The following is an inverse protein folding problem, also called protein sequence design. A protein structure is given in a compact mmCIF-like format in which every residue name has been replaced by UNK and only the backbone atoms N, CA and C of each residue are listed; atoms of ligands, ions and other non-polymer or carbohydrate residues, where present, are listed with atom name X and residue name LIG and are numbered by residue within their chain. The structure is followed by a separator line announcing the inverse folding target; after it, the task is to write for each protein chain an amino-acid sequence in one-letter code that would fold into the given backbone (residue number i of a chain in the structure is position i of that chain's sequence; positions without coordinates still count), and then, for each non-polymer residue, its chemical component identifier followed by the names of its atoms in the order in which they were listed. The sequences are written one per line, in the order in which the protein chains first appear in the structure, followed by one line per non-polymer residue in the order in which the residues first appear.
data_IF_220199414206
#
_entry.id   IF_220199414206
#
_cell.length_a   1.000
_cell.length_b   1.000
_cell.length_c   1.000
_cell.angle_alpha   90.00
_cell.angle_beta   90.00
_cell.angle_gamma   90.00
#
_symmetry.space_group_name_H-M   'P 1'
#
loop_
_entity.id
_entity.type
_entity.pdbx_description
1 polymer ?
#
# COMPACT_ATOMS: atom_id res chain seq x y z
N UNK A 1 -9.66 -49.85 69.44
CA UNK A 1 -10.56 -48.79 69.84
C UNK A 1 -9.74 -47.51 69.50
N UNK A 2 -10.41 -46.49 68.94
CA UNK A 2 -9.75 -45.04 68.48
C UNK A 2 -8.66 -45.05 66.89
N UNK A 3 -9.49 -44.74 66.02
CA UNK A 3 -10.26 -44.04 65.49
C UNK A 3 -9.35 -42.45 64.73
N UNK A 4 -9.71 -41.87 63.92
CA UNK A 4 -9.89 -40.42 63.36
C UNK A 4 -8.45 -40.46 63.32
N UNK A 5 -7.78 -39.21 61.90
CA UNK A 5 -8.84 -38.81 61.12
C UNK A 5 -7.89 -38.40 60.37
N UNK A 6 -8.11 -38.46 58.99
CA UNK A 6 -7.68 -37.75 57.41
C UNK A 6 -7.82 -36.50 57.85
N UNK A 7 -6.61 -35.69 57.14
CA UNK A 7 -6.93 -34.08 56.43
C UNK A 7 -5.72 -33.73 55.59
N UNK A 8 -6.31 -33.82 54.66
CA UNK A 8 -6.24 -33.33 53.31
C UNK A 8 -5.73 -32.01 53.29
N UNK A 9 -4.83 -31.43 52.84
CA UNK A 9 -4.53 -29.66 52.90
C UNK A 9 -4.97 -29.38 51.04
N UNK A 10 -6.05 -28.50 51.17
CA UNK A 10 -6.40 -28.54 49.87
C UNK A 10 -5.65 -27.48 48.84
N UNK A 11 -5.56 -27.54 47.63
CA UNK A 11 -5.34 -26.33 46.73
C UNK A 11 -5.52 -24.82 47.16
N UNK A 12 -4.82 -23.83 47.00
CA UNK A 12 -5.05 -22.56 46.65
C UNK A 12 -4.28 -22.21 45.06
N UNK A 13 -4.20 -22.71 44.51
CA UNK A 13 -4.00 -22.32 43.22
C UNK A 13 -4.99 -21.00 42.47
N UNK A 14 -4.08 -20.17 42.97
CA UNK A 14 -4.87 -18.81 42.72
C UNK A 14 -4.78 -19.22 40.66
N UNK A 15 -6.06 -18.67 40.32
CA UNK A 15 -5.98 -18.78 38.92
C UNK A 15 -6.36 -17.51 38.37
N UNK A 16 -4.89 -17.14 38.20
CA UNK A 16 -4.88 -15.83 37.63
C UNK A 16 -5.84 -15.63 36.41
N UNK A 17 -6.79 -14.67 36.35
CA UNK A 17 -7.96 -14.84 34.80
C UNK A 17 -6.35 -14.11 33.96
N UNK A 18 -6.05 -14.71 33.14
CA UNK A 18 -5.36 -14.55 31.80
C UNK A 18 -6.69 -13.88 30.50
N UNK A 19 -6.63 -12.86 31.21
CA UNK A 19 -7.52 -11.61 29.87
C UNK A 19 -6.60 -12.41 28.81
N UNK A 20 -7.52 -12.52 27.71
CA UNK A 20 -6.80 -12.84 26.24
C UNK A 20 -6.33 -11.92 25.62
N UNK A 21 -5.12 -11.74 25.36
CA UNK A 21 -5.04 -10.87 24.81
C UNK A 21 -5.53 -10.20 23.32
N UNK A 22 -5.93 -9.48 23.37
CA UNK A 22 -6.86 -9.01 21.63
C UNK A 22 -5.73 -8.98 21.10
N UNK A 23 -5.62 -10.38 20.31
CA UNK A 23 -4.62 -10.60 19.13
C UNK A 23 -4.53 -9.18 18.19
N UNK A 24 -4.12 -7.92 18.62
CA UNK A 24 -4.44 -7.10 17.61
C UNK A 24 -4.00 -7.58 16.16
N UNK A 25 -4.46 -7.29 15.34
CA UNK A 25 -4.59 -7.99 14.24
C UNK A 25 -3.26 -6.33 13.13
N UNK A 26 -2.62 -7.41 12.47
CA UNK A 26 -1.48 -6.61 11.51
C UNK A 26 -2.24 -5.33 11.05
N UNK A 27 -1.63 -4.52 10.85
CA UNK A 27 -2.27 -3.56 9.22
C UNK A 27 -1.91 -4.25 8.33
N UNK A 28 -3.02 -4.11 7.38
CA UNK A 28 -3.26 -4.48 5.51
C UNK A 28 -2.91 -3.53 4.99
N UNK A 29 -1.94 -4.03 3.80
CA UNK A 29 -2.06 -2.41 2.64
C UNK A 29 -3.43 -3.09 1.89
N UNK A 30 -3.18 -1.85 1.17
CA UNK A 30 -4.81 -1.97 0.39
C UNK A 30 -4.37 -3.11 -0.63
N UNK A 31 -5.55 -3.73 -0.96
CA UNK A 31 -4.69 -4.71 -2.15
C UNK A 31 -5.10 -4.27 -3.78
N UNK A 32 -3.98 -4.73 -4.53
CA UNK A 32 -3.51 -3.89 -5.92
C UNK A 32 -5.01 -3.72 -6.79
N UNK A 33 -6.35 -5.20 -6.70
CA UNK A 33 -7.44 -4.81 -7.14
C UNK A 33 -8.09 -3.37 -6.91
N UNK A 34 -8.14 -3.33 -5.79
CA UNK A 34 -9.00 -1.71 -4.89
C UNK A 34 -7.76 -0.51 -5.35
N UNK A 35 -6.65 -0.78 -5.53
CA UNK A 35 -5.46 0.50 -6.13
C UNK A 35 -5.87 0.62 -7.66
N UNK A 36 -6.60 0.13 -8.16
CA UNK A 36 -6.67 -0.02 -9.48
C UNK A 36 -7.74 0.65 -9.70
N UNK A 37 -9.12 -0.14 -9.07
CA UNK A 37 -10.06 0.87 -9.56
C UNK A 37 -10.29 1.89 -8.80
N UNK A 38 -9.60 2.55 -7.79
CA UNK A 38 -9.37 4.11 -7.35
C UNK A 38 -8.84 4.75 -7.90
N UNK A 39 -8.11 4.46 -9.31
CA UNK A 39 -7.14 4.76 -9.82
C UNK A 39 -8.09 5.32 -11.47
N UNK A 40 -8.91 4.29 -11.58
CA UNK A 40 -9.64 4.83 -12.59
C UNK A 40 -10.22 5.43 -12.41
N UNK A 41 -11.12 5.51 -10.75
CA UNK A 41 -12.17 6.48 -10.59
C UNK A 41 -11.85 7.54 -11.06
N UNK A 42 -10.59 7.89 -10.29
CA UNK A 42 -9.57 9.40 -10.46
C UNK A 42 -9.31 9.58 -12.21
N UNK A 43 -9.11 8.79 -12.62
CA UNK A 43 -8.64 9.24 -13.86
C UNK A 43 -10.02 9.90 -14.63
N UNK A 44 -11.12 9.03 -14.74
CA UNK A 44 -12.59 9.21 -14.74
C UNK A 44 -13.22 10.41 -14.31
N UNK A 45 -13.08 11.12 -13.15
CA UNK A 45 -12.99 12.29 -12.66
C UNK A 45 -12.57 13.40 -13.91
N UNK A 46 -11.65 13.33 -14.52
CA UNK A 46 -10.49 14.24 -14.87
C UNK A 46 -11.07 14.09 -16.72
N UNK A 47 -11.88 12.45 -17.29
CA UNK A 47 -12.25 12.56 -18.42
C UNK A 47 -11.20 11.89 -19.02
N UNK A 48 -9.93 11.08 -18.48
CA UNK A 48 -8.69 10.25 -18.78
C UNK A 48 -9.65 8.55 -18.54
N UNK A 49 -8.62 7.56 -19.22
CA UNK A 49 -8.78 6.47 -19.30
C UNK A 49 -7.64 5.99 -18.99
N UNK A 50 -7.24 4.56 -18.07
CA UNK A 50 -6.23 3.75 -18.14
C UNK A 50 -5.73 2.80 -19.11
N UNK A 51 -4.84 2.25 -18.96
CA UNK A 51 -4.14 1.27 -19.50
C UNK A 51 -3.48 0.23 -19.20
N UNK A 52 -3.54 -1.07 -18.42
CA UNK A 52 -3.41 -1.41 -17.39
C UNK A 52 -1.43 -2.12 -18.42
N UNK A 53 -0.35 -2.71 -17.73
CA UNK A 53 0.63 -3.28 -17.53
C UNK A 53 1.41 -3.18 -18.62
N UNK A 54 1.68 -1.64 -18.88
CA UNK A 54 2.35 -0.62 -19.54
C UNK A 54 3.90 -1.09 -19.52
N UNK A 55 4.53 -1.42 -20.40
CA UNK A 55 5.92 -1.93 -20.37
C UNK A 55 6.73 -0.19 -20.40
N UNK A 56 7.47 0.10 -19.59
CA UNK A 56 8.07 1.29 -19.24
C UNK A 56 9.76 1.16 -19.37
N UNK A 57 10.81 1.64 -19.76
CA UNK A 57 12.07 1.78 -19.12
C UNK A 57 12.96 2.83 -18.33
N UNK A 58 12.74 2.52 -17.07
CA UNK A 58 12.86 3.35 -15.62
C UNK A 58 14.79 3.62 -15.90
N UNK A 59 14.29 5.02 -15.61
CA UNK A 59 16.22 5.25 -15.33
C UNK A 59 16.66 4.90 -14.29
N UNK A 60 18.08 3.79 -15.43
CA UNK A 60 18.88 2.92 -14.41
C UNK A 60 18.76 1.90 -13.89
N UNK A 61 17.68 1.36 -15.36
CA UNK A 61 17.57 0.05 -15.57
C UNK A 61 17.96 -0.36 -16.94
N UNK A 62 18.54 -1.06 -16.82
CA UNK A 62 19.01 -2.15 -18.45
C UNK A 62 17.67 -2.95 -18.30
N UNK A 63 16.30 -2.90 -18.17
CA UNK A 63 15.62 -3.84 -18.43
C UNK A 63 14.34 -2.83 -18.68
N UNK A 64 13.27 -3.75 -19.40
CA UNK A 64 11.89 -2.97 -19.53
C UNK A 64 11.27 -3.63 -18.20
N UNK A 65 10.11 -2.55 -17.43
CA UNK A 65 9.86 -2.69 -16.07
C UNK A 65 7.92 -2.14 -16.77
N UNK A 66 6.99 -3.66 -16.23
CA UNK A 66 5.83 -3.54 -16.35
C UNK A 66 5.16 -2.58 -14.96
N UNK A 67 4.80 -1.39 -15.51
CA UNK A 67 3.60 -0.43 -14.68
C UNK A 67 2.58 -1.03 -14.68
N UNK A 68 2.05 -1.00 -13.25
CA UNK A 68 0.32 -1.37 -13.04
C UNK A 68 -0.45 -0.54 -13.82
N UNK A 69 -0.37 0.75 -13.93
CA UNK A 69 -1.05 1.59 -14.73
C UNK A 69 -0.69 2.69 -15.49
N UNK A 70 -0.89 2.93 -17.15
CA UNK A 70 -0.85 4.29 -17.61
C UNK A 70 -2.25 5.21 -17.83
N UNK A 71 -1.69 6.38 -18.44
CA UNK A 71 -2.75 7.41 -18.60
C UNK A 71 -2.48 7.11 -19.73
N UNK A 72 -4.00 6.60 -20.60
CA UNK A 72 -3.90 6.39 -22.53
C UNK A 72 -3.50 8.10 -22.90
N UNK A 73 -2.75 7.14 -24.04
CA UNK A 73 -1.88 8.91 -25.31
C UNK A 73 -1.37 9.28 -24.12
N UNK A 74 -0.99 9.83 -23.32
CA UNK A 74 -0.22 10.55 -21.79
C UNK A 74 1.09 9.62 -21.52
N UNK A 75 1.95 10.73 -21.45
CA UNK A 75 3.36 9.94 -20.81
C UNK A 75 3.54 9.64 -19.45
N UNK A 76 2.69 9.31 -18.91
CA UNK A 76 2.81 9.24 -17.19
C UNK A 76 1.60 8.29 -16.86
N UNK A 77 2.35 7.24 -15.81
CA UNK A 77 1.76 6.50 -15.55
C UNK A 77 1.90 6.01 -13.62
N UNK A 78 1.71 5.15 -13.02
CA UNK A 78 1.61 5.01 -11.65
C UNK A 78 1.71 3.08 -11.25
N UNK A 79 2.85 3.08 -10.49
CA UNK A 79 3.22 1.67 -10.11
C UNK A 79 2.67 1.46 -8.66
N UNK A 80 2.34 0.44 -8.51
CA UNK A 80 2.05 0.17 -6.66
C UNK A 80 2.46 -1.10 -6.02
N UNK A 81 3.78 -0.65 -5.90
CA UNK A 81 5.13 -1.32 -5.16
C UNK A 81 4.63 -2.29 -3.83
N UNK A 82 4.86 -3.19 -4.14
CA UNK A 82 4.04 -4.12 -2.69
C UNK A 82 5.42 -4.59 -2.09
N UNK A 83 5.31 -4.78 -0.47
CA UNK A 83 6.53 -4.91 -0.15
C UNK A 83 7.26 -6.32 -1.08
N UNK A 84 6.81 -7.05 -1.76
CA UNK A 84 7.23 -8.42 -2.53
C UNK A 84 7.76 -8.02 -3.52
N UNK A 85 7.12 -6.54 -4.49
CA UNK A 85 8.28 -6.40 -5.49
C UNK A 85 9.08 -5.43 -4.84
N UNK A 86 9.20 -4.21 -4.00
CA UNK A 86 9.98 -4.17 -3.32
C UNK A 86 11.70 -5.40 -2.68
N UNK A 87 11.30 -6.12 -2.75
CA UNK A 87 12.51 -7.23 -2.64
C UNK A 87 12.84 -7.67 -3.75
N UNK A 88 12.22 -7.77 -4.93
CA UNK A 88 12.40 -7.63 -6.21
C UNK A 88 13.34 -6.55 -7.17
N UNK A 89 12.85 -5.54 -6.24
CA UNK A 89 13.56 -3.88 -7.08
C UNK A 89 13.97 -3.44 -6.20
N UNK A 90 14.45 -3.61 -5.14
CA UNK A 90 15.34 -3.00 -4.08
C UNK A 90 16.32 -2.46 -4.49
N UNK A 91 17.51 -3.04 -5.49
CA UNK A 91 18.47 -2.15 -6.30
C UNK A 91 18.01 -1.39 -7.24
N UNK A 92 16.87 -1.30 -7.22
CA UNK A 92 16.45 -0.33 -8.40
C UNK A 92 15.47 0.68 -8.16
N UNK A 93 14.43 1.02 -7.45
CA UNK A 93 13.70 1.58 -7.09
C UNK A 93 14.57 2.18 -5.31
N UNK A 94 14.59 3.89 -5.50
CA UNK A 94 15.27 4.64 -4.44
C UNK A 94 14.75 3.84 -3.21
N UNK A 95 15.29 3.73 -1.98
CA UNK A 95 14.85 3.92 -0.60
C UNK A 95 13.91 4.74 -0.79
N UNK A 96 12.39 3.57 0.14
CA UNK A 96 10.99 4.33 0.28
C UNK A 96 11.15 5.30 1.03
N UNK A 97 10.41 6.62 1.00
CA UNK A 97 10.34 7.99 2.32
C UNK A 97 8.94 8.08 2.44
N UNK A 98 8.28 7.93 3.85
CA UNK A 98 7.23 7.61 4.14
C UNK A 98 6.68 8.91 3.99
N UNK A 99 5.15 9.00 3.41
CA UNK A 99 4.64 9.90 3.53
C UNK A 99 5.24 10.69 2.10
N UNK A 100 6.03 10.68 1.09
CA UNK A 100 6.90 11.01 -0.07
C UNK A 100 6.23 11.05 -1.64
N UNK A 101 5.21 11.50 -2.17
CA UNK A 101 5.12 10.91 -3.41
C UNK A 101 6.42 11.04 -3.86
N UNK A 102 6.88 10.00 -5.24
CA UNK A 102 8.00 9.94 -5.78
C UNK A 102 7.46 9.81 -7.23
N UNK A 103 8.08 10.46 -8.07
CA UNK A 103 8.17 10.35 -9.68
C UNK A 103 9.54 10.01 -9.99
N UNK A 104 9.90 8.68 -10.57
CA UNK A 104 10.44 8.13 -11.50
C UNK A 104 10.57 8.47 -12.82
N UNK A 105 11.88 9.14 -13.59
CA UNK A 105 11.47 9.36 -15.22
C UNK A 105 12.20 8.02 -15.40
N UNK A 106 11.34 7.88 -16.39
CA UNK A 106 11.31 6.57 -17.74
C UNK A 106 11.18 6.92 -19.20
N UNK A 107 11.28 5.91 -20.16
CA UNK A 107 11.20 6.16 -21.17
C UNK A 107 10.03 5.32 -21.77
N UNK A 108 9.34 4.85 -22.91
CA UNK A 108 8.63 4.19 -23.83
C UNK A 108 9.56 3.29 -24.49
N UNK A 109 10.04 2.54 -24.14
CA UNK A 109 11.16 1.18 -24.97
C UNK A 109 10.45 1.12 -26.22
N UNK A 110 9.01 1.54 -27.36
CA UNK A 110 9.11 1.65 -28.17
C UNK A 110 9.41 2.52 -29.68
N UNK A 111 9.53 4.22 -28.64
CA UNK A 111 10.07 5.04 -29.10
C UNK A 111 10.90 5.91 -28.40
N UNK A 112 11.30 5.92 -27.03
CA UNK A 112 12.45 6.36 -26.57
C UNK A 112 11.60 7.76 -25.75
N UNK A 113 10.35 7.88 -25.78
CA UNK A 113 10.02 9.41 -25.90
C UNK A 113 9.79 9.35 -24.04
N UNK A 114 10.31 10.51 -23.64
CA UNK A 114 10.05 10.65 -21.94
C UNK A 114 8.58 10.16 -21.71
N UNK A 115 8.80 9.83 -19.82
CA UNK A 115 7.57 9.05 -19.59
C UNK A 115 7.83 9.34 -18.08
N UNK A 116 6.96 9.56 -17.27
CA UNK A 116 7.06 9.65 -15.85
C UNK A 116 6.25 8.90 -15.37
N UNK A 117 6.95 8.27 -14.29
CA UNK A 117 6.10 7.17 -13.30
C UNK A 117 6.43 7.24 -11.65
N UNK A 118 4.71 7.70 -11.11
CA UNK A 118 4.64 7.71 -9.90
C UNK A 118 4.89 6.27 -9.02
N UNK A 119 5.93 6.17 -8.00
CA UNK A 119 5.86 5.29 -7.16
C UNK A 119 4.64 5.19 -6.27
N UNK A 120 4.27 4.36 -5.98
CA UNK A 120 3.61 4.29 -4.16
C UNK A 120 3.81 3.45 -3.77
N UNK A 121 4.34 3.38 -2.42
CA UNK A 121 4.45 1.58 -1.66
C UNK A 121 2.89 1.25 -1.16
N UNK A 122 3.14 0.21 -0.73
CA UNK A 122 1.78 0.02 -0.27
C UNK A 122 2.52 -0.05 1.40
N UNK A 123 3.34 -0.24 1.94
CA UNK A 123 3.49 0.47 3.28
C UNK A 123 3.28 1.58 3.72
N UNK A 124 2.96 2.49 3.07
CA UNK A 124 2.12 4.09 3.10
C UNK A 124 0.65 4.25 3.07
N UNK A 125 -0.04 2.69 2.86
CA UNK A 125 -1.36 2.71 2.56
C UNK A 125 -1.46 1.56 3.60
N UNK A 126 -1.34 1.09 4.50
CA UNK A 126 -2.02 0.42 5.48
C UNK A 126 -2.72 0.68 5.93
N UNK A 127 -4.23 0.08 6.57
CA UNK A 127 -5.18 0.26 7.23
C UNK A 127 -5.34 -1.04 8.39
N UNK A 128 -6.06 -0.40 9.30
CA UNK A 128 -6.36 -1.15 10.48
C UNK A 128 -7.93 -2.09 10.26
N UNK A 129 -7.34 -3.67 9.63
CA UNK A 129 -8.57 -4.52 9.69
C UNK A 129 -9.89 -3.81 10.57
N UNK A 130 -9.92 -3.94 11.57
CA UNK A 130 -10.74 -4.23 12.63
C UNK A 130 -10.60 -3.07 14.01
N UNK A 131 -10.91 -1.61 13.67
CA UNK A 131 -10.52 -0.60 14.45
C UNK A 131 -11.12 -0.74 15.53
N UNK A 132 -12.07 -1.12 15.71
CA UNK A 132 -13.15 -1.31 17.17
C UNK A 132 -12.26 -2.17 17.99
N UNK A 133 -11.65 -3.05 17.58
CA UNK A 133 -11.25 -4.27 18.48
C UNK A 133 -9.34 -3.76 18.68
N UNK A 134 -8.93 -2.66 17.72
CA UNK A 134 -7.79 -2.48 18.10
C UNK A 134 -7.95 -1.15 18.97
N UNK A 135 -9.11 -0.42 19.45
CA UNK A 135 -9.52 0.76 20.35
C UNK A 135 -9.16 1.88 19.23
N UNK A 136 -9.66 2.00 18.05
CA UNK A 136 -9.18 2.71 16.76
C UNK A 136 -7.54 3.82 16.71
N UNK A 137 -6.71 2.76 17.16
CA UNK A 137 -5.36 2.98 16.94
C UNK A 137 -4.69 3.52 15.41
N UNK A 138 -4.98 2.44 14.75
CA UNK A 138 -4.56 2.82 13.12
C UNK A 138 -5.85 3.44 12.34
N UNK A 139 -5.25 3.88 11.05
CA UNK A 139 -5.90 4.61 9.81
C UNK A 139 -7.40 3.17 9.45
N UNK A 140 -8.41 3.93 9.16
CA UNK A 140 -9.22 3.02 8.86
C UNK A 140 -9.14 3.44 7.06
N UNK A 141 -9.84 2.14 6.02
CA UNK A 141 -9.52 1.70 5.08
C UNK A 141 -10.23 2.95 4.57
N UNK A 142 -10.83 3.80 4.89
CA UNK A 142 -11.79 4.80 3.85
C UNK A 142 -10.63 6.38 4.26
N UNK A 143 -9.81 6.22 5.31
CA UNK A 143 -8.92 7.30 5.34
C UNK A 143 -7.67 6.64 4.39
N UNK A 144 -7.31 5.99 4.25
CA UNK A 144 -6.58 5.20 3.43
C UNK A 144 -6.69 5.79 1.83
N UNK A 145 -7.84 5.32 1.53
CA UNK A 145 -8.26 5.15 0.19
C UNK A 145 -8.47 6.66 0.13
N UNK A 146 -8.94 7.73 1.33
CA UNK A 146 -9.36 9.16 0.93
C UNK A 146 -7.37 9.57 0.75
N UNK A 147 -6.71 9.28 1.50
CA UNK A 147 -5.40 9.59 1.24
C UNK A 147 -4.67 9.70 -0.41
N UNK A 148 -5.19 7.79 -0.69
CA UNK A 148 -4.58 7.46 -2.01
C UNK A 148 -4.76 7.98 -3.08
N UNK A 149 -6.32 8.79 -3.22
CA UNK A 149 -7.38 9.49 -3.96
C UNK A 149 -6.94 10.80 -3.94
N UNK A 150 -6.29 11.59 -2.79
CA UNK A 150 -5.21 12.92 -2.88
C UNK A 150 -4.13 12.37 -3.65
N UNK A 151 -3.54 11.92 -3.42
CA UNK A 151 -2.32 11.76 -3.65
C UNK A 151 -2.12 11.90 -5.49
N UNK A 152 -3.07 10.78 -5.80
CA UNK A 152 -3.26 10.56 -7.33
C UNK A 152 -3.60 11.78 -7.84
N UNK A 153 -4.81 12.61 -7.20
CA UNK A 153 -5.14 13.72 -7.82
C UNK A 153 -4.10 14.87 -8.00
N UNK A 154 -3.30 14.70 -6.89
CA UNK A 154 -2.27 15.83 -6.73
C UNK A 154 -0.94 15.63 -7.90
N UNK A 155 -0.64 14.42 -7.82
CA UNK A 155 -0.09 13.53 -9.56
C UNK A 155 -0.23 14.25 -10.25
N UNK A 156 -1.58 13.71 -11.11
CA UNK A 156 -2.48 14.24 -12.10
C UNK A 156 -2.04 15.72 -12.42
N UNK A 157 -2.81 16.34 -11.20
CA UNK A 157 -2.68 18.42 -11.38
C UNK A 157 -1.36 18.30 -11.39
N UNK A 158 0.18 17.96 -11.20
CA UNK A 158 1.43 18.18 -11.38
C UNK A 158 1.77 17.94 -12.57
N UNK A 159 1.27 16.52 -13.19
CA UNK A 159 1.94 16.33 -14.81
C UNK A 159 1.04 17.31 -15.83
N UNK A 160 -0.23 17.73 -15.57
CA UNK A 160 -0.87 19.13 -16.29
C UNK A 160 0.02 20.03 -16.36
N UNK A 161 0.57 20.66 -15.01
CA UNK A 161 1.21 22.09 -14.95
C UNK A 161 2.53 21.58 -15.35
N UNK A 162 3.03 20.49 -15.65
CA UNK A 162 4.47 20.17 -16.24
C UNK A 162 3.83 19.78 -17.64
N UNK A 163 2.84 19.65 -18.53
CA UNK A 163 2.94 19.78 -19.98
C UNK A 163 2.53 18.14 -20.67
N UNK A 164 2.75 17.78 -19.51
CA UNK A 164 2.80 15.83 -19.54
C UNK A 164 1.11 15.21 -20.31
N UNK A 165 0.02 16.04 -19.33
CA UNK A 165 -1.50 15.62 -19.38
C UNK A 165 -2.12 16.44 -20.43
#
# INVERSE_FOLDING_TARGET
MRRALWMMMGLLACGGAQTPASQRQEPRPLDEVRFLELFAGVLGEHGLSGQQNRAVRVTGLDRDFEIDCAVAGKSIGVEYVSDADRVVLASTLPAPRPGQLRVLPATDPGNGQPFDVLILEDGDFRYDPNPEQSGGVGPTIQEVEGRLQRDLRDFLHAERQSGNL
#
